data_IF_892653868993
#
_entry.id   IF_892653868993
#
_cell.length_a   1.000
_cell.length_b   1.000
_cell.length_c   1.000
_cell.angle_alpha   90.00
_cell.angle_beta   90.00
_cell.angle_gamma   90.00
#
_symmetry.space_group_name_H-M   'P 1'
#
loop_
_entity.id
_entity.type
_entity.pdbx_description
1 polymer ?
#
# COMPACT_ATOMS: atom_id res chain seq x y z
N UNK A 1 -19.75 4.15 13.66
CA UNK A 1 -18.70 4.89 12.61
C UNK A 1 -17.87 5.60 12.82
N UNK A 2 -16.74 5.71 12.50
CA UNK A 2 -14.82 6.63 13.03
C UNK A 2 -15.23 7.51 11.72
N UNK A 3 -14.39 8.76 11.58
CA UNK A 3 -14.30 9.53 10.96
C UNK A 3 -13.04 10.56 10.95
N UNK A 4 -12.16 10.01 12.23
CA UNK A 4 -10.70 10.08 12.23
C UNK A 4 -9.99 8.81 12.60
N UNK A 5 -8.26 9.04 12.77
CA UNK A 5 -7.59 7.75 13.59
C UNK A 5 -7.93 7.84 14.75
N UNK A 6 -8.05 9.21 15.30
CA UNK A 6 -8.08 9.45 16.83
C UNK A 6 -9.81 8.44 17.23
N UNK A 7 -10.56 8.80 16.76
CA UNK A 7 -11.81 8.07 17.05
C UNK A 7 -11.86 6.79 16.77
N UNK A 8 -11.08 6.14 15.94
CA UNK A 8 -11.01 4.71 15.42
C UNK A 8 -10.18 3.84 16.52
N UNK A 9 -9.00 4.36 16.94
CA UNK A 9 -8.53 4.03 17.97
C UNK A 9 -9.37 4.16 19.39
N UNK A 10 -9.81 5.24 19.62
CA UNK A 10 -10.55 5.31 20.91
C UNK A 10 -11.49 4.48 21.30
N UNK A 11 -12.68 4.07 19.86
CA UNK A 11 -13.62 3.16 19.62
C UNK A 11 -12.96 1.67 19.34
N UNK A 12 -12.02 1.43 19.27
CA UNK A 12 -11.28 0.10 19.30
C UNK A 12 -11.04 -0.07 20.55
N UNK A 13 -10.70 0.68 21.42
CA UNK A 13 -9.95 -0.03 22.70
C UNK A 13 -10.78 -0.09 23.66
N UNK A 14 -12.23 1.16 23.54
CA UNK A 14 -12.99 1.06 24.50
C UNK A 14 -14.26 0.14 24.11
N UNK A 15 -14.42 -0.58 23.25
CA UNK A 15 -15.64 -0.97 23.25
C UNK A 15 -15.34 -2.37 22.13
N UNK A 16 -14.01 -2.50 21.63
CA UNK A 16 -13.70 -3.50 20.94
C UNK A 16 -11.88 -4.37 21.36
N UNK A 17 -12.14 -4.09 23.10
CA UNK A 17 -10.63 -4.52 23.21
C UNK A 17 -9.48 -4.02 22.45
N UNK A 18 -9.27 -3.19 21.43
CA UNK A 18 -8.24 -3.03 20.91
C UNK A 18 -8.13 -3.67 19.65
N UNK A 19 -9.45 -4.39 18.86
CA UNK A 19 -9.54 -5.06 17.74
C UNK A 19 -9.93 -4.34 16.79
N UNK A 20 -9.16 -3.80 15.74
CA UNK A 20 -9.53 -2.81 14.71
C UNK A 20 -10.37 -3.64 13.57
N UNK A 21 -10.28 -5.45 13.44
CA UNK A 21 -10.94 -5.59 12.36
C UNK A 21 -12.62 -5.78 12.94
N UNK A 22 -12.69 -6.37 14.39
CA UNK A 22 -14.15 -5.98 15.06
C UNK A 22 -15.09 -5.16 14.97
N UNK A 23 -14.68 -3.98 15.35
CA UNK A 23 -14.83 -2.62 14.48
C UNK A 23 -14.81 -2.49 13.17
N UNK A 24 -14.00 -2.79 12.41
CA UNK A 24 -14.63 -2.63 10.56
C UNK A 24 -15.46 -3.79 10.26
N UNK A 25 -15.72 -4.72 11.08
CA UNK A 25 -16.84 -5.60 11.00
C UNK A 25 -18.29 -5.21 11.31
N UNK A 26 -18.19 -4.49 12.49
CA UNK A 26 -19.94 -3.29 12.65
C UNK A 26 -19.55 -2.56 12.04
N UNK A 27 -18.67 -1.50 11.52
CA UNK A 27 -18.58 -0.45 10.89
C UNK A 27 -19.40 -1.32 9.50
N UNK A 28 -18.50 -2.13 8.89
CA UNK A 28 -19.43 -2.36 7.53
C UNK A 28 -20.92 -2.86 7.83
N UNK A 29 -21.21 -3.39 8.88
CA UNK A 29 -23.20 -4.07 8.74
C UNK A 29 -23.49 -2.87 9.12
N UNK A 30 -23.14 -1.50 9.86
CA UNK A 30 -24.08 -0.05 10.04
C UNK A 30 -23.57 0.49 8.25
N UNK A 31 -23.05 0.39 7.87
CA UNK A 31 -22.72 1.35 6.22
C UNK A 31 -23.51 0.60 5.24
N UNK A 32 -23.64 -0.95 5.31
CA UNK A 32 -23.99 -1.38 4.09
C UNK A 32 -24.85 -2.49 4.58
N UNK A 33 -25.33 -2.97 5.59
CA UNK A 33 -26.21 -3.84 5.85
C UNK A 33 -25.76 -5.15 5.70
N UNK A 34 -24.58 -5.89 5.47
CA UNK A 34 -23.44 -6.62 5.39
C UNK A 34 -23.40 -7.22 6.38
N UNK A 35 -23.89 -8.85 6.51
CA UNK A 35 -23.63 -9.69 7.93
C UNK A 35 -22.43 -10.02 7.47
N UNK A 36 -21.81 -10.56 9.31
CA UNK A 36 -20.23 -10.80 9.33
C UNK A 36 -19.80 -11.87 8.32
N UNK A 37 -20.77 -12.71 8.05
CA UNK A 37 -20.27 -14.08 7.39
C UNK A 37 -20.18 -13.49 5.63
N UNK A 38 -20.75 -12.59 4.97
CA UNK A 38 -20.78 -12.01 3.75
C UNK A 38 -19.68 -11.17 3.84
N UNK A 39 -19.02 -10.24 5.09
CA UNK A 39 -18.02 -9.27 4.83
C UNK A 39 -16.80 -10.61 4.72
N UNK A 40 -16.64 -11.11 5.69
CA UNK A 40 -15.49 -12.65 5.80
C UNK A 40 -15.52 -12.73 4.34
N UNK A 41 -16.93 -13.65 3.81
CA UNK A 41 -16.28 -14.26 2.52
C UNK A 41 -15.91 -13.05 1.30
N UNK A 42 -16.08 -12.16 1.37
CA UNK A 42 -15.43 -11.14 0.52
C UNK A 42 -13.68 -11.08 0.81
N UNK A 43 -14.00 -10.51 2.06
CA UNK A 43 -12.19 -10.60 2.12
C UNK A 43 -11.87 -11.58 2.02
N UNK A 44 -11.91 -12.65 2.37
CA UNK A 44 -11.38 -14.11 1.80
C UNK A 44 -11.42 -14.24 0.25
N UNK A 45 -12.11 -14.02 -0.82
CA UNK A 45 -12.19 -13.70 -1.87
C UNK A 45 -10.59 -12.21 -2.45
N UNK A 46 -10.49 -11.36 -1.50
CA UNK A 46 -9.71 -10.57 -1.90
C UNK A 46 -8.54 -10.84 -1.46
N UNK A 47 -8.08 -11.48 -0.21
CA UNK A 47 -6.96 -12.00 0.42
C UNK A 47 -6.02 -13.30 -1.06
N UNK A 48 -6.93 -14.06 -1.73
CA UNK A 48 -6.82 -15.26 -2.60
C UNK A 48 -6.25 -14.38 -3.97
N UNK A 49 -7.24 -13.42 -4.24
CA UNK A 49 -6.63 -12.75 -5.36
C UNK A 49 -5.22 -12.62 -5.05
N UNK A 50 -5.23 -11.76 -3.73
CA UNK A 50 -3.84 -10.51 -3.50
C UNK A 50 -2.35 -12.14 -3.24
N UNK A 51 -2.86 -13.29 -2.88
CA UNK A 51 -2.02 -14.04 -2.77
C UNK A 51 -1.29 -14.66 -4.07
N UNK A 52 -2.47 -14.82 -5.02
CA UNK A 52 -2.09 -15.23 -6.37
C UNK A 52 -1.29 -14.22 -7.26
N UNK A 53 -1.87 -13.03 -6.95
CA UNK A 53 -1.10 -11.42 -7.67
C UNK A 53 0.29 -12.26 -7.11
N UNK A 54 0.93 -12.31 -6.16
CA UNK A 54 2.58 -12.09 -5.86
C UNK A 54 2.86 -13.65 -6.37
N UNK A 55 2.44 -14.59 -6.53
CA UNK A 55 2.81 -15.66 -7.12
C UNK A 55 3.03 -15.76 -8.47
N UNK A 56 2.00 -14.80 -9.39
CA UNK A 56 2.06 -14.94 -10.42
C UNK A 56 2.66 -13.97 -11.22
N UNK A 57 3.19 -13.26 -10.09
CA UNK A 57 3.49 -11.86 -10.68
C UNK A 57 5.22 -11.94 -10.95
N UNK A 58 5.77 -13.49 -10.19
CA UNK A 58 7.18 -13.91 -10.59
C UNK A 58 7.93 -14.14 -11.88
N UNK A 59 6.75 -14.03 -12.58
CA UNK A 59 7.15 -14.30 -13.96
C UNK A 59 8.06 -13.21 -14.69
N UNK A 60 9.26 -13.93 -15.51
CA UNK A 60 10.01 -12.89 -16.12
C UNK A 60 9.55 -12.42 -17.53
N UNK A 61 7.96 -12.99 -17.88
CA UNK A 61 7.69 -11.89 -19.10
C UNK A 61 7.63 -10.39 -18.72
N UNK A 62 7.64 -9.82 -20.20
CA UNK A 62 7.34 -8.54 -19.98
C UNK A 62 6.26 -8.01 -19.85
N UNK A 63 5.35 -6.81 -19.82
CA UNK A 63 4.31 -5.88 -20.53
C UNK A 63 4.49 -5.57 -21.84
N UNK A 64 3.38 -5.52 -22.15
CA UNK A 64 2.96 -4.87 -23.17
C UNK A 64 3.54 -3.85 -23.82
N UNK A 65 4.27 -3.09 -23.26
CA UNK A 65 4.77 -1.77 -23.60
C UNK A 65 6.28 -2.00 -23.54
N UNK A 66 6.93 -3.09 -22.75
CA UNK A 66 8.18 -3.63 -22.50
C UNK A 66 8.85 -2.81 -21.52
N UNK A 67 8.36 -1.55 -20.81
CA UNK A 67 8.95 -1.34 -20.12
C UNK A 67 9.05 -2.05 -18.15
N UNK A 68 8.28 -2.60 -18.23
CA UNK A 68 8.02 -3.51 -17.02
C UNK A 68 8.00 -5.32 -16.91
N UNK A 69 8.35 -5.98 -16.27
CA UNK A 69 8.72 -7.14 -16.20
C UNK A 69 10.05 -7.57 -16.30
N UNK A 70 10.31 -9.01 -14.76
CA UNK A 70 11.07 -9.90 -14.47
C UNK A 70 12.20 -9.32 -13.38
N UNK A 71 11.88 -7.78 -12.99
CA UNK A 71 12.28 -6.96 -11.86
C UNK A 71 11.97 -8.40 -10.70
N UNK A 72 11.20 -8.56 -10.47
CA UNK A 72 10.59 -9.51 -9.13
C UNK A 72 11.56 -10.55 -9.25
N UNK A 73 11.45 -11.61 -10.26
CA UNK A 73 12.33 -12.64 -10.29
C UNK A 73 13.91 -12.36 -10.08
N UNK A 74 14.52 -11.51 -10.62
CA UNK A 74 16.06 -10.16 -10.24
C UNK A 74 15.94 -10.01 -8.93
N UNK A 75 15.50 -9.69 -8.06
CA UNK A 75 15.17 -9.15 -7.04
C UNK A 75 14.97 -10.83 -5.77
N UNK A 76 14.52 -11.87 -6.43
CA UNK A 76 14.02 -13.05 -5.96
C UNK A 76 15.97 -13.86 -5.94
N UNK A 77 16.36 -13.77 -7.53
CA UNK A 77 17.60 -14.49 -7.43
C UNK A 77 19.02 -13.45 -6.26
N UNK A 78 18.36 -12.48 -6.09
CA UNK A 78 19.27 -11.76 -5.92
C UNK A 78 19.29 -12.04 -4.02
N UNK A 79 18.34 -12.06 -3.77
CA UNK A 79 18.32 -12.76 -2.31
C UNK A 79 18.74 -14.29 -2.14
N UNK A 80 17.89 -14.74 -2.73
CA UNK A 80 18.71 -16.71 -3.05
C UNK A 80 20.46 -16.83 -3.23
N UNK A 81 20.92 -15.59 -3.42
CA UNK A 81 22.59 -15.35 -3.39
C UNK A 81 23.32 -15.61 -2.41
N UNK A 82 21.98 -14.90 -1.22
CA UNK A 82 22.88 -14.65 -0.09
C UNK A 82 23.62 -13.60 0.14
N UNK A 83 23.81 -12.60 -0.78
CA UNK A 83 24.22 -11.50 -0.69
C UNK A 83 23.29 -10.23 -0.44
N UNK A 84 21.99 -10.36 -0.10
CA UNK A 84 21.11 -9.16 0.64
C UNK A 84 21.77 -8.28 1.70
N UNK A 85 21.61 -6.83 1.22
CA UNK A 85 22.08 -5.67 2.25
C UNK A 85 20.77 -5.45 3.12
N UNK A 86 19.77 -5.28 3.44
CA UNK A 86 18.76 -5.61 3.73
C UNK A 86 18.17 -7.24 4.24
N UNK A 87 17.79 -6.49 5.73
CA UNK A 87 16.61 -7.44 6.36
C UNK A 87 15.63 -8.65 4.90
N UNK A 88 16.14 -10.11 5.53
CA UNK A 88 15.52 -11.22 4.67
C UNK A 88 13.78 -10.43 4.19
N UNK A 89 12.55 -10.21 5.52
CA UNK A 89 11.48 -10.04 5.24
C UNK A 89 11.60 -8.78 4.26
N UNK A 90 11.82 -7.72 4.92
CA UNK A 90 11.97 -6.68 4.36
C UNK A 90 11.83 -6.48 2.93
N UNK A 91 13.20 -7.21 2.03
CA UNK A 91 13.55 -7.62 0.67
C UNK A 91 12.30 -8.43 0.01
N UNK A 92 12.39 -9.52 0.88
CA UNK A 92 10.43 -10.42 0.20
C UNK A 92 9.63 -9.36 0.13
N UNK A 93 9.28 -8.52 0.59
CA UNK A 93 8.51 -7.67 1.11
C UNK A 93 8.30 -6.51 -0.31
N UNK A 94 9.33 -6.44 -0.81
CA UNK A 94 10.25 -5.63 -1.62
C UNK A 94 9.89 -6.09 -3.34
N UNK A 95 10.25 -7.56 -3.04
CA UNK A 95 10.14 -8.41 -4.26
C UNK A 95 8.83 -8.62 -4.83
N UNK A 96 7.85 -9.09 -3.05
CA UNK A 96 6.35 -9.56 -3.64
C UNK A 96 5.60 -8.18 -4.39
N UNK A 97 6.20 -7.07 -3.50
CA UNK A 97 5.32 -5.77 -4.30
C UNK A 97 5.46 -5.54 -5.70
N UNK A 98 6.99 -5.34 -6.31
CA UNK A 98 7.16 -5.92 -7.46
C UNK A 98 6.54 -6.86 -8.05
N UNK A 99 6.39 -7.79 -7.95
CA UNK A 99 5.85 -8.95 -8.54
C UNK A 99 4.32 -8.84 -8.53
N UNK A 100 3.58 -8.58 -7.44
CA UNK A 100 2.69 -7.81 -8.23
C UNK A 100 1.91 -6.54 -9.04
N UNK A 101 2.53 -5.60 -9.11
CA UNK A 101 2.34 -4.57 -9.90
C UNK A 101 3.04 -4.69 -11.13
N UNK A 102 4.02 -6.24 -12.05
CA UNK A 102 4.04 -6.68 -12.82
C UNK A 102 3.43 -7.12 -13.29
N UNK A 103 2.39 -7.84 -12.41
CA UNK A 103 1.10 -8.48 -12.80
C UNK A 103 0.20 -7.70 -13.29
N UNK A 104 0.04 -6.77 -12.32
CA UNK A 104 -0.68 -6.08 -12.96
C UNK A 104 -0.26 -5.19 -14.21
N UNK A 105 0.66 -4.34 -14.15
CA UNK A 105 1.27 -4.26 -15.70
C UNK A 105 1.17 -5.24 -17.27
N UNK A 106 0.71 -6.52 -16.86
CA UNK A 106 0.58 -7.62 -17.79
C UNK A 106 -0.71 -7.69 -17.61
N UNK A 107 -1.46 -6.56 -17.45
CA UNK A 107 -3.30 -7.01 -17.12
C UNK A 107 -3.93 -8.04 -16.44
N UNK A 108 -2.97 -8.51 -15.25
CA UNK A 108 -3.63 -9.36 -14.12
C UNK A 108 -4.43 -9.60 -13.32
N UNK A 109 -4.98 -10.44 -12.91
CA UNK A 109 -6.04 -9.61 -11.97
C UNK A 109 -5.33 -8.83 -10.44
N UNK A 110 -6.14 -8.16 -10.02
CA UNK A 110 -5.01 -7.35 -8.62
C UNK A 110 -6.19 -6.87 -7.69
N UNK A 111 -5.83 -6.56 -6.93
CA UNK A 111 -6.88 -6.06 -5.54
C UNK A 111 -6.27 -4.67 -5.53
N UNK A 112 -7.16 -3.55 -6.30
CA UNK A 112 -7.11 -2.39 -5.85
C UNK A 112 -6.94 -1.59 -4.12
N UNK A 113 -5.64 -1.72 -3.55
CA UNK A 113 -5.45 -0.70 -2.06
C UNK A 113 -4.21 0.36 -2.29
N UNK A 114 -5.07 1.48 -1.95
CA UNK A 114 -6.56 1.83 -2.84
C UNK A 114 -7.01 1.62 -3.82
N UNK A 115 -5.52 1.82 -4.70
CA UNK A 115 -5.90 1.79 -6.32
C UNK A 115 -5.26 0.86 -7.16
N UNK A 116 -5.42 0.29 -8.24
CA UNK A 116 -4.55 -0.44 -9.00
C UNK A 116 -3.18 -0.31 -9.02
N UNK A 117 -2.48 1.14 -9.16
CA UNK A 117 -1.20 1.83 -9.03
C UNK A 117 -0.43 1.31 -7.91
N UNK A 118 -0.96 1.10 -6.86
CA UNK A 118 -0.29 0.92 -5.80
C UNK A 118 -1.05 -0.54 -5.08
N UNK A 119 -1.33 -1.31 -5.52
CA UNK A 119 -1.55 -2.53 -5.61
C UNK A 119 -0.98 -3.82 -4.93
N UNK A 120 0.16 -3.20 -5.27
CA UNK A 120 1.46 -4.28 -4.63
C UNK A 120 1.93 -4.22 -3.33
N UNK A 121 1.54 -2.70 -2.45
CA UNK A 121 1.90 -2.61 -0.84
C UNK A 121 1.17 -3.44 -0.35
N UNK A 122 -0.04 -4.00 -0.05
CA UNK A 122 -0.39 -4.98 0.60
C UNK A 122 -0.47 -5.99 0.82
N UNK A 123 -0.49 -6.80 -0.65
CA UNK A 123 -0.40 -8.22 -0.43
C UNK A 123 1.10 -8.22 -0.21
N UNK A 124 2.22 -7.72 -0.68
CA UNK A 124 3.23 -7.72 -0.03
C UNK A 124 3.62 -7.77 1.29
N UNK A 125 3.36 -6.43 1.80
CA UNK A 125 3.30 -6.95 3.27
C UNK A 125 2.78 -8.25 4.12
N UNK A 126 1.25 -8.17 3.92
CA UNK A 126 1.13 -9.75 4.43
C UNK A 126 1.64 -10.80 3.94
N UNK A 127 1.79 -11.16 2.76
CA UNK A 127 2.56 -12.30 2.37
C UNK A 127 3.78 -12.31 3.14
N UNK A 128 4.71 -11.08 3.03
CA UNK A 128 5.66 -11.33 3.88
C UNK A 128 5.80 -11.86 5.36
N UNK A 129 4.05 -10.93 5.86
CA UNK A 129 4.20 -11.04 7.45
C UNK A 129 3.83 -12.52 7.69
N UNK A 130 2.76 -13.45 6.51
CA UNK A 130 2.31 -14.38 7.18
C UNK A 130 3.35 -15.37 7.04
N UNK A 131 4.48 -15.52 6.54
CA UNK A 131 5.92 -15.91 6.41
C UNK A 131 6.57 -15.55 7.82
N UNK A 132 6.66 -14.34 8.30
CA UNK A 132 7.37 -13.70 9.69
C UNK A 132 6.55 -14.40 10.64
N UNK A 133 5.19 -14.01 11.01
CA UNK A 133 4.46 -14.48 12.15
C UNK A 133 4.09 -15.47 12.66
N UNK A 134 3.57 -16.22 11.36
CA UNK A 134 2.65 -17.68 11.39
C UNK A 134 1.23 -17.56 11.39
N UNK A 135 0.93 -16.24 10.52
CA UNK A 135 -0.58 -16.21 10.56
C UNK A 135 -1.55 -16.75 9.73
N UNK A 136 -2.61 -17.37 11.00
CA UNK A 136 -3.48 -17.96 10.81
C UNK A 136 -4.68 -17.41 9.66
N UNK A 137 -5.33 -18.07 8.97
CA UNK A 137 -6.03 -17.22 8.18
C UNK A 137 -7.02 -16.37 8.32
N UNK A 138 -7.69 -16.72 9.85
CA UNK A 138 -8.31 -14.87 10.27
C UNK A 138 -7.70 -14.09 10.56
N UNK A 139 -6.57 -14.60 11.29
CA UNK A 139 -5.48 -13.31 11.50
C UNK A 139 -5.03 -12.59 9.75
N UNK A 140 -4.96 -13.43 8.93
CA UNK A 140 -4.63 -12.77 7.21
C UNK A 140 -5.80 -11.95 6.94
N UNK A 141 -7.32 -12.28 7.54
CA UNK A 141 -8.09 -11.29 7.10
C UNK A 141 -8.36 -10.14 8.17
N UNK A 142 -8.07 -10.78 9.77
CA UNK A 142 -8.24 -9.60 10.39
C UNK A 142 -6.98 -8.18 9.50
N UNK A 143 -6.42 -8.53 9.37
CA UNK A 143 -5.16 -7.83 8.41
C UNK A 143 -5.53 -6.96 7.50
N UNK A 144 -6.82 -7.82 6.82
CA UNK A 144 -6.95 -6.96 5.68
C UNK A 144 -8.02 -5.98 5.98
N UNK A 145 -8.76 -6.49 6.88
CA UNK A 145 -10.00 -5.94 7.93
C UNK A 145 -9.61 -4.24 8.42
N UNK A 146 -8.59 -4.68 9.20
CA UNK A 146 -7.63 -3.21 9.86
C UNK A 146 -7.13 -2.69 8.60
N UNK A 147 -6.73 -3.10 7.81
CA UNK A 147 -6.07 -2.11 6.57
C UNK A 147 -7.24 -1.04 5.84
N UNK A 148 -8.41 -1.90 5.99
CA UNK A 148 -9.57 -1.37 5.23
C UNK A 148 -9.96 -0.34 6.32
N UNK A 149 -10.14 -0.65 7.60
CA UNK A 149 -10.32 0.58 8.32
C UNK A 149 -9.52 1.69 9.12
N UNK A 150 -8.19 2.06 8.68
CA UNK A 150 -7.62 2.74 8.55
C UNK A 150 -7.24 3.71 7.04
N UNK A 151 -7.68 2.66 6.03
CA UNK A 151 -7.76 3.19 4.30
C UNK A 151 -9.12 4.05 4.15
N UNK A 152 -10.51 3.55 4.95
CA UNK A 152 -11.42 4.90 4.93
C UNK A 152 -11.26 5.84 5.74
N UNK A 153 -10.52 5.85 6.87
CA UNK A 153 -10.20 7.31 7.28
C UNK A 153 -9.47 7.90 6.36
N UNK A 154 -8.16 7.67 6.02
CA UNK A 154 -7.22 8.70 4.65
C UNK A 154 -8.31 8.54 3.49
N UNK A 155 -9.14 7.84 3.26
CA UNK A 155 -9.95 7.97 1.95
C UNK A 155 -10.85 9.31 2.05
N UNK A 156 -11.63 9.11 3.55
CA UNK A 156 -12.27 10.12 3.50
C UNK A 156 -12.58 12.05 4.34
N UNK A 157 -10.67 12.12 5.08
CA UNK A 157 -10.29 13.19 4.95
C UNK A 157 -9.25 13.53 3.68
N UNK A 158 -8.84 12.51 3.12
CA UNK A 158 -7.21 13.22 2.32
C UNK A 158 -8.00 12.64 0.58
N UNK A 159 -7.19 12.25 0.22
CA UNK A 159 -7.73 11.61 -1.26
C UNK A 159 -6.77 10.53 -0.93
N UNK A 160 -7.31 9.37 -2.36
CA UNK A 160 -6.32 8.20 -2.49
C UNK A 160 -6.11 7.84 -4.07
N UNK A 161 -6.56 9.20 -5.14
CA UNK A 161 -6.22 8.69 -6.20
C UNK A 161 -5.08 10.01 -6.34
N UNK A 162 -4.15 9.37 -7.43
CA UNK A 162 -2.31 9.93 -8.02
C UNK A 162 -2.88 11.03 -8.70
N UNK A 163 -4.22 11.27 -9.15
CA UNK A 163 -4.41 12.24 -10.27
C UNK A 163 -5.09 13.79 -9.38
N UNK A 164 -5.54 13.14 -7.74
CA UNK A 164 -5.68 14.46 -7.02
C UNK A 164 -4.87 15.09 -6.23
N UNK A 165 -4.09 13.53 -5.76
CA UNK A 165 -3.48 14.13 -4.52
C UNK A 165 -1.75 13.56 -4.59
N UNK A 166 -1.20 13.30 -5.49
CA UNK A 166 0.02 12.69 -6.12
C UNK A 166 -0.03 11.12 -5.38
N UNK A 167 1.38 10.69 -5.78
CA UNK A 167 1.68 9.49 -5.52
C UNK A 167 1.61 8.72 -4.22
N UNK A 168 1.70 9.98 -3.37
CA UNK A 168 1.56 10.02 -1.80
C UNK A 168 0.06 9.47 -1.39
N UNK A 169 -0.83 10.07 -2.30
CA UNK A 169 -2.12 9.63 -2.09
C UNK A 169 -2.51 8.33 -2.29
N UNK A 170 -1.87 7.46 -3.03
CA UNK A 170 -1.66 5.84 -3.67
C UNK A 170 -0.75 5.00 -3.25
N UNK A 171 0.00 5.15 -3.70
CA UNK A 171 1.19 4.49 -2.83
C UNK A 171 1.76 4.45 -1.42
N UNK A 172 1.40 6.25 -0.92
CA UNK A 172 1.29 6.35 0.51
C UNK A 172 0.51 5.89 1.38
N UNK A 173 -0.79 6.07 0.96
CA UNK A 173 -2.33 5.34 2.09
C UNK A 173 -2.05 4.33 1.78
N UNK A 174 -1.82 3.30 0.94
CA UNK A 174 -1.59 2.10 0.81
C UNK A 174 -0.58 1.78 1.53
N UNK A 175 1.07 1.77 1.83
CA UNK A 175 1.95 1.89 2.85
C UNK A 175 1.60 1.91 4.06
N UNK A 176 1.18 3.08 4.66
CA UNK A 176 0.17 3.62 5.48
C UNK A 176 -0.82 2.33 6.06
N UNK A 177 -1.53 2.42 5.38
CA UNK A 177 -2.76 0.95 6.38
C UNK A 177 -2.11 -0.58 6.25
N UNK A 178 -1.04 -0.87 4.74
CA UNK A 178 -0.03 -1.66 5.41
C UNK A 178 0.75 -1.60 6.38
N UNK A 179 1.13 -1.26 7.17
CA UNK A 179 2.07 -0.82 8.22
C UNK A 179 1.02 -0.53 9.61
N UNK A 180 -0.17 0.07 9.54
CA UNK A 180 -0.87 0.09 10.58
C UNK A 180 -1.52 -0.97 11.33
N UNK A 181 -1.69 -2.39 9.72
CA UNK A 181 -2.00 -3.56 9.83
C UNK A 181 -1.42 -4.38 10.60
N UNK A 182 0.10 -4.07 9.84
CA UNK A 182 1.47 -4.77 10.74
C UNK A 182 1.36 -4.42 11.91
N UNK A 183 1.63 -3.41 12.27
CA UNK A 183 1.87 -3.35 13.99
C UNK A 183 0.81 -4.17 14.79
N UNK A 184 -0.58 -4.10 14.34
CA UNK A 184 -1.73 -4.81 15.22
C UNK A 184 -1.88 -6.40 14.66
N UNK A 185 -0.78 -6.83 14.03
CA UNK A 185 -0.68 -8.19 13.32
C UNK A 185 0.61 -8.89 14.51
N UNK A 186 1.41 -7.72 14.53
CA UNK A 186 2.31 -8.27 15.45
C UNK A 186 1.98 -8.21 17.14
N UNK A 187 0.86 -7.95 17.21
CA UNK A 187 0.99 -7.75 18.38
C UNK A 187 0.58 -6.49 19.66
N UNK A 188 0.60 -5.40 18.56
CA UNK A 188 0.79 -4.24 18.70
C UNK A 188 -0.65 -3.16 18.96
N UNK A 189 -0.46 -1.88 19.88
CA UNK A 189 -1.82 -1.32 20.24
C UNK A 189 -2.19 -0.44 18.35
N UNK A 190 -3.25 -0.39 18.81
CA UNK A 190 -4.39 1.05 17.87
C UNK A 190 -3.27 1.89 17.73
N UNK A 191 -2.99 2.59 18.87
CA UNK A 191 -2.37 3.51 18.96
C UNK A 191 -0.84 3.14 18.45
N UNK A 192 -0.49 2.59 18.50
CA UNK A 192 1.38 2.14 17.90
C UNK A 192 0.84 1.85 16.68
N UNK A 193 -0.61 1.70 15.68
CA UNK A 193 -0.95 1.65 14.35
C UNK A 193 -0.84 2.88 13.70
N UNK A 194 -1.03 3.72 14.71
CA UNK A 194 -1.67 5.33 14.54
C UNK A 194 -0.38 5.66 14.11
N UNK A 195 0.78 5.18 15.30
CA UNK A 195 2.05 6.16 14.62
C UNK A 195 2.54 5.38 13.38
N UNK A 196 2.70 4.19 13.37
CA UNK A 196 3.24 3.49 12.02
C UNK A 196 2.70 4.48 10.64
N UNK A 197 1.31 5.04 10.32
CA UNK A 197 0.75 6.02 9.52
C UNK A 197 1.87 6.29 9.67
N UNK A 198 1.67 7.35 11.05
CA UNK A 198 2.64 8.68 10.69
C UNK A 198 3.75 8.88 10.10
N UNK A 199 4.40 7.80 10.41
CA UNK A 199 5.63 7.52 9.63
C UNK A 199 5.76 7.33 8.10
N UNK A 200 5.24 6.76 7.84
CA UNK A 200 4.73 6.51 6.45
C UNK A 200 4.82 8.03 5.69
N UNK A 201 3.51 8.27 6.34
CA UNK A 201 2.94 9.40 5.46
C UNK A 201 3.92 10.62 5.98
N UNK A 202 4.52 11.00 6.71
CA UNK A 202 5.50 11.65 6.85
C UNK A 202 6.55 12.03 5.78
N UNK A 203 6.98 10.63 5.41
CA UNK A 203 8.11 9.99 4.13
C UNK A 203 7.92 10.53 3.03
N UNK A 204 6.42 10.19 3.04
CA UNK A 204 6.04 10.32 1.74
C UNK A 204 5.34 11.60 1.19
N UNK A 205 5.14 12.18 1.83
CA UNK A 205 4.79 14.03 1.68
C UNK A 205 5.41 14.50 0.41
N UNK A 206 4.35 15.10 -0.43
CA UNK A 206 5.10 15.53 -1.46
C UNK A 206 5.44 14.92 -2.88
N UNK A 207 5.08 13.43 -2.69
CA UNK A 207 5.31 12.27 -3.67
C UNK A 207 4.51 12.60 -4.91
N UNK A 208 4.87 13.14 -6.33
CA UNK A 208 4.32 13.80 -7.30
C UNK A 208 3.89 11.94 -8.09
N UNK A 209 2.80 12.11 -8.65
CA UNK A 209 2.81 11.18 -9.80
C UNK A 209 2.79 11.86 -10.98
N UNK A 210 3.79 10.73 -11.63
CA UNK A 210 4.17 11.51 -12.92
C UNK A 210 4.22 10.19 -13.83
N UNK A 211 3.64 9.51 -14.47
CA UNK A 211 4.27 8.15 -15.11
C UNK A 211 4.51 8.43 -16.28
N UNK A 212 5.64 7.26 -16.84
CA UNK A 212 6.41 7.66 -18.17
C UNK A 212 5.17 6.96 -18.56
N UNK A 213 4.94 7.67 -20.31
CA UNK A 213 4.27 6.96 -21.32
C UNK A 213 2.48 7.38 -20.80
N UNK A 214 2.27 7.98 -19.25
CA UNK A 214 1.22 7.57 -18.69
C UNK A 214 0.66 6.24 -17.70
N UNK A 215 1.85 5.10 -18.22
CA UNK A 215 1.46 3.37 -18.29
C UNK A 215 1.56 3.15 -15.91
N UNK A 216 1.20 2.58 -15.83
CA UNK A 216 1.32 2.51 -14.33
C UNK A 216 2.01 1.16 -14.33
N UNK A 217 3.62 1.36 -14.43
CA UNK A 217 5.00 1.14 -14.53
C UNK A 217 5.68 1.36 -14.17
N UNK A 218 6.31 2.81 -14.74
CA UNK A 218 7.57 3.37 -14.29
C UNK A 218 7.06 4.51 -14.03
N UNK A 219 7.27 5.46 -12.55
CA UNK A 219 7.85 4.57 -11.40
C UNK A 219 7.04 3.35 -10.82
N UNK A 220 6.09 3.43 -10.98
CA UNK A 220 5.02 2.93 -10.28
C UNK A 220 4.77 1.16 -9.42
N UNK A 221 5.83 0.89 -10.02
CA UNK A 221 6.51 -0.55 -9.29
C UNK A 221 7.11 -0.94 -8.44
N UNK A 222 8.24 0.24 -9.08
CA UNK A 222 9.65 0.20 -7.71
C UNK A 222 9.20 1.49 -6.56
N UNK A 223 8.21 2.15 -6.60
CA UNK A 223 7.27 3.02 -5.60
C UNK A 223 6.59 1.69 -4.53
N UNK A 224 5.94 0.75 -5.59
CA UNK A 224 5.63 -0.03 -4.34
C UNK A 224 6.49 -1.15 -3.40
N UNK A 225 7.45 -1.55 -4.11
CA UNK A 225 8.59 -2.28 -3.71
C UNK A 225 9.18 -1.39 -2.38
N UNK A 226 9.36 0.09 -2.65
CA UNK A 226 9.55 1.05 -1.29
C UNK A 226 8.41 1.28 -0.56
N UNK A 227 7.62 1.53 -0.93
CA UNK A 227 5.84 1.49 0.12
C UNK A 227 6.29 0.37 0.60
N UNK A 228 6.36 -0.98 0.42
CA UNK A 228 6.30 -1.99 0.99
C UNK A 228 7.41 -2.06 2.05
N UNK A 229 8.89 -1.78 2.04
CA UNK A 229 9.77 -1.85 2.59
C UNK A 229 9.72 -0.38 3.74
N UNK A 230 8.97 0.76 3.39
CA UNK A 230 8.50 1.57 4.50
C UNK A 230 7.66 0.85 5.49
N UNK A 231 6.22 0.19 5.11
CA UNK A 231 5.68 0.05 5.82
C UNK A 231 6.50 -0.87 7.31
N UNK A 232 6.89 -1.79 6.78
CA UNK A 232 8.03 -2.52 7.47
C UNK A 232 9.02 -2.06 8.66
N UNK A 233 9.35 -1.13 8.37
CA UNK A 233 10.13 -0.33 8.95
C UNK A 233 9.70 0.76 9.84
N UNK A 234 8.45 0.86 9.78
CA UNK A 234 7.46 1.70 10.17
C UNK A 234 6.78 1.28 11.39
N UNK A 235 6.17 -0.03 11.00
CA UNK A 235 5.82 -1.08 11.82
C UNK A 235 6.94 -1.38 13.67
N UNK A 236 7.99 -1.29 12.66
CA UNK A 236 9.18 -1.54 13.83
C UNK A 236 9.27 -0.33 14.42
N UNK A 237 9.26 0.37 14.43
CA UNK A 237 9.38 1.99 14.59
C UNK A 237 8.67 2.23 15.80
N UNK A 238 7.15 1.74 15.64
CA UNK A 238 6.30 2.15 16.23
C UNK A 238 6.05 0.93 17.48
N UNK A 239 6.23 -0.50 17.29
CA UNK A 239 6.55 -1.49 18.23
C UNK A 239 7.94 -1.69 18.81
N UNK A 240 8.45 -0.40 18.43
CA UNK A 240 9.35 -0.01 19.66
C UNK A 240 9.50 1.04 20.85
N UNK A 241 8.07 1.70 20.41
CA UNK A 241 7.67 2.70 21.06
C UNK A 241 7.75 3.93 20.51
N UNK A 242 8.25 4.22 19.29
CA UNK A 242 8.61 5.54 18.74
C UNK A 242 6.99 5.97 18.50
N UNK A 243 7.29 7.33 18.82
CA UNK A 243 5.72 8.07 18.75
C UNK A 243 6.17 9.83 17.71
N UNK A 244 5.26 9.57 16.76
CA UNK A 244 5.17 10.99 16.46
C UNK A 244 4.92 12.07 17.18
N UNK A 245 5.76 13.03 16.93
CA UNK A 245 5.03 14.28 17.38
C UNK A 245 3.92 15.52 16.68
N UNK A 246 3.52 15.03 15.75
CA UNK A 246 2.57 15.62 15.09
C UNK A 246 1.23 14.15 15.16
N UNK A 247 0.17 14.78 15.63
CA UNK A 247 -0.83 13.59 15.60
C UNK A 247 -1.45 12.73 14.28
N UNK A 248 -1.82 11.89 13.78
CA UNK A 248 -1.84 11.32 12.98
C UNK A 248 -2.89 11.79 11.81
N UNK A 249 -4.03 12.24 12.64
CA UNK A 249 -5.05 13.26 11.87
C UNK A 249 -4.54 14.97 11.23
N UNK A 250 -3.65 15.27 11.75
CA UNK A 250 -2.94 16.83 11.41
C UNK A 250 -2.05 16.11 10.02
N UNK A 251 -1.33 14.54 10.27
CA UNK A 251 -0.63 14.69 9.41
C UNK A 251 -1.32 13.82 8.26
N UNK A 252 -2.07 13.41 8.21
CA UNK A 252 -3.45 13.02 7.39
C UNK A 252 -4.14 14.30 6.51
N UNK A 253 -4.65 14.98 7.47
CA UNK A 253 -4.64 16.51 6.98
C UNK A 253 -3.32 17.49 5.93
N UNK A 254 -2.34 17.12 6.71
CA UNK A 254 -0.75 18.04 5.53
C UNK A 254 -1.01 17.02 4.30
N UNK A 255 -0.99 16.14 4.12
CA UNK A 255 -1.02 15.01 3.41
C UNK A 255 -2.08 15.32 2.30
N UNK A 256 -2.76 15.75 2.34
CA UNK A 256 -4.21 16.45 1.64
C UNK A 256 -3.95 17.82 1.15
N UNK A 257 -3.76 18.73 2.28
CA UNK A 257 -3.16 20.17 1.52
C UNK A 257 -1.80 20.23 0.99
N UNK A 258 -1.14 19.39 1.03
CA UNK A 258 0.23 19.45 0.25
C UNK A 258 -0.47 18.54 -1.91
N UNK A 259 -1.27 17.42 -1.58
CA UNK A 259 -1.81 16.94 -2.68
C UNK A 259 -2.54 17.95 -3.54
N UNK A 260 -3.29 18.47 -2.54
CA UNK A 260 -4.13 19.77 -3.13
C UNK A 260 -2.86 21.19 -4.04
N UNK A 261 -2.35 20.84 -3.48
CA UNK A 261 -1.45 22.09 -3.73
C UNK A 261 -0.49 22.14 -4.84
N UNK A 262 -0.32 20.40 -4.78
CA UNK A 262 0.82 19.67 -6.12
C UNK A 262 0.17 20.40 -7.53
N UNK A 263 0.84 21.15 -8.56
CA UNK A 263 0.82 21.46 -9.88
C UNK A 263 0.16 20.23 -10.56
N UNK A 264 -0.62 20.75 -11.83
CA UNK A 264 -0.95 19.86 -12.19
C UNK A 264 -0.25 18.97 -13.28
N UNK A 265 0.21 19.41 -13.72
CA UNK A 265 1.88 18.35 -14.07
C UNK A 265 2.47 17.79 -13.56
N UNK A 266 1.95 17.23 -11.98
CA UNK A 266 2.75 16.34 -11.06
C UNK A 266 1.24 15.49 -10.50
N UNK A 267 0.56 15.40 -11.35
CA UNK A 267 -0.85 15.04 -11.07
C UNK A 267 -1.09 14.07 -11.69
N UNK A 268 -0.42 12.93 -12.63
CA UNK A 268 -0.88 11.83 -13.20
C UNK A 268 -1.18 12.05 -14.46
N UNK A 269 -0.71 13.70 -15.00
CA UNK A 269 -1.11 14.14 -16.36
C UNK A 269 0.09 13.73 -17.47
N UNK A 270 1.40 13.29 -17.17
CA UNK A 270 2.43 13.03 -17.60
C UNK A 270 2.90 13.95 -18.37
N UNK A 271 2.94 15.56 -17.52
CA UNK A 271 3.21 16.85 -18.47
C UNK A 271 4.23 17.53 -17.86
N UNK A 272 4.67 16.27 -16.47
CA UNK A 272 5.80 16.87 -15.61
C UNK A 272 7.48 15.50 -15.30
N UNK A 273 7.63 16.09 -14.62
CA UNK A 273 9.01 15.19 -13.98
C UNK A 273 9.51 14.19 -14.74
N UNK A 274 8.92 12.74 -14.15
CA UNK A 274 9.94 11.53 -15.02
C UNK A 274 9.38 11.70 -16.60
N UNK A 275 7.86 11.74 -16.74
CA UNK A 275 7.16 11.36 -17.87
C UNK A 275 8.49 12.38 -18.89
N UNK A 276 8.20 14.06 -18.70
CA UNK A 276 9.48 14.21 -19.63
C UNK A 276 10.68 14.43 -19.88
N UNK A 277 11.24 13.37 -19.20
CA UNK A 277 12.92 13.65 -19.67
C UNK A 277 13.02 12.73 -20.67
N UNK A 278 14.34 13.60 -21.04
CA UNK A 278 14.44 13.33 -22.78
C UNK A 278 14.50 11.24 -23.05
N UNK A 279 14.57 10.55 -22.27
CA UNK A 279 14.33 9.18 -22.27
C UNK A 279 12.74 8.70 -22.20
N UNK A 280 12.03 9.48 -21.10
CA UNK A 280 10.60 9.10 -20.67
C UNK A 280 9.63 9.64 -22.34
N UNK A 281 10.17 10.56 -22.82
CA UNK A 281 9.68 11.10 -23.62
C UNK A 281 9.59 10.75 -25.16
N UNK A 282 11.12 9.55 -25.30
CA UNK A 282 11.42 8.83 -26.63
C UNK A 282 10.34 7.51 -26.34
N UNK A 283 10.57 7.17 -25.35
CA UNK A 283 10.25 5.56 -24.74
C UNK A 283 8.33 5.59 -25.19
N UNK A 284 7.82 6.98 -24.16
CA UNK A 284 6.15 7.29 -24.55
C UNK A 284 6.05 7.49 -26.33
N UNK A 285 6.79 7.99 -27.19
CA UNK A 285 7.01 7.93 -28.41
C UNK A 285 6.84 6.32 -29.47
N UNK A 286 7.24 5.50 -28.71
CA UNK A 286 8.28 4.08 -29.11
C UNK A 286 6.74 3.06 -29.10
N UNK A 287 6.34 3.64 -27.79
CA UNK A 287 5.18 2.65 -27.11
C UNK A 287 4.00 3.38 -28.32
N UNK A 288 3.80 4.43 -28.31
CA UNK A 288 2.43 5.11 -29.29
C UNK A 288 2.56 5.14 -30.67
N UNK A 289 3.97 5.62 -31.27
CA UNK A 289 3.99 5.52 -32.70
C UNK A 289 3.91 6.56 -33.03
N UNK A 290 4.34 7.88 -32.19
CA UNK A 290 4.50 9.69 -32.61
C UNK A 290 6.43 9.75 -32.97
#
# INVERSE_FOLDING_TARGET
MFYSIKELVEQADLDYQGNVAELMIATEYELTGRERDEVLRLMHRNLEVMKASVLLGLDESKSRSGLTGGDAAKLDHYIQSGKALSDHTVLTAAKNAIAVNEHNAKMGLVCATPTAGSAGCLPAVLTSAIEKLGLSEEEQLNFLLAAGAFGLVIANNASISGAEGGCQAEVGSASAMSAAALVLAAGGSPFQASQAICFVIKNMLGLICDPVAGLVEVPCVKRNAMGASYAFIAADMALAGIESKIPVDEVIDAMYQVGSSLPTAFRETAEGGLATTPTGRKLSKEIFGE
#
